data_IF_140045796045
#
_entry.id   IF_140045796045
#
_cell.length_a   1.000
_cell.length_b   1.000
_cell.length_c   1.000
_cell.angle_alpha   90.00
_cell.angle_beta   90.00
_cell.angle_gamma   90.00
#
_symmetry.space_group_name_H-M   'P 1'
#
loop_
_entity.id
_entity.type
_entity.pdbx_description
1 polymer ?
#
# COMPACT_ATOMS: atom_id res chain seq x y z
N UNK A 1 -13.79 26.62 -29.38
CA UNK A 1 -13.48 25.53 -28.74
C UNK A 1 -12.23 25.45 -27.85
N UNK A 2 -12.71 25.11 -26.75
CA UNK A 2 -10.56 24.63 -26.17
C UNK A 2 -10.52 23.48 -26.21
N UNK A 3 -9.24 22.88 -26.59
CA UNK A 3 -8.64 21.37 -26.23
C UNK A 3 -8.35 21.22 -25.16
N UNK A 4 -9.17 19.68 -24.63
CA UNK A 4 -8.96 19.40 -23.17
C UNK A 4 -8.05 17.57 -24.11
N UNK A 5 -6.84 17.60 -23.31
CA UNK A 5 -6.05 16.03 -23.61
C UNK A 5 -5.60 15.74 -22.59
N UNK A 6 -5.74 14.22 -22.62
CA UNK A 6 -4.30 13.37 -21.66
C UNK A 6 -3.16 13.77 -22.02
N UNK A 7 -2.72 14.18 -21.13
CA UNK A 7 -1.18 14.25 -21.19
C UNK A 7 -0.45 13.70 -21.98
N UNK A 8 -0.86 12.15 -22.81
CA UNK A 8 0.54 12.25 -24.08
C UNK A 8 0.05 13.08 -25.18
N UNK A 9 -0.62 13.52 -24.83
CA UNK A 9 -0.62 14.95 -26.07
C UNK A 9 0.69 16.08 -25.83
N UNK A 10 1.21 16.13 -24.78
CA UNK A 10 1.71 16.92 -24.38
C UNK A 10 3.63 16.59 -25.03
N UNK A 11 3.49 17.86 -25.98
CA UNK A 11 4.59 17.83 -27.32
C UNK A 11 4.88 18.82 -27.50
N UNK A 12 5.83 19.23 -28.36
CA UNK A 12 6.60 20.63 -28.52
C UNK A 12 5.21 20.94 -29.61
N UNK A 13 4.87 22.54 -29.56
CA UNK A 13 3.86 22.96 -30.75
C UNK A 13 2.32 22.52 -30.04
N UNK A 14 2.20 22.18 -29.11
CA UNK A 14 0.89 22.39 -28.32
C UNK A 14 0.36 23.74 -27.93
N UNK A 15 -1.01 24.39 -28.74
CA UNK A 15 -1.05 25.59 -27.72
C UNK A 15 -0.81 25.58 -26.34
N UNK A 16 -0.82 26.77 -25.85
CA UNK A 16 -0.93 26.85 -24.46
C UNK A 16 -1.94 27.35 -24.14
N UNK A 17 -3.24 27.36 -24.99
CA UNK A 17 -4.72 27.14 -24.65
C UNK A 17 -4.96 25.80 -24.23
N UNK A 18 -4.65 24.61 -24.63
CA UNK A 18 -4.97 23.42 -24.48
C UNK A 18 -4.99 23.20 -23.05
N UNK A 19 -5.71 22.32 -22.30
CA UNK A 19 -5.89 22.04 -20.93
C UNK A 19 -5.61 20.59 -20.74
N UNK A 20 -4.45 20.33 -19.96
CA UNK A 20 -3.49 18.68 -19.91
C UNK A 20 -4.64 18.02 -18.74
N UNK A 21 -4.99 16.88 -18.90
CA UNK A 21 -5.43 15.68 -17.72
C UNK A 21 -4.40 15.06 -17.80
N UNK A 22 -3.74 15.20 -16.52
CA UNK A 22 -2.32 14.43 -15.76
C UNK A 22 -3.20 13.21 -15.13
N UNK A 23 -2.79 12.12 -16.21
CA UNK A 23 -3.04 11.36 -15.25
C UNK A 23 -1.79 9.77 -15.09
N UNK A 24 -0.95 9.90 -15.80
CA UNK A 24 0.11 8.58 -15.77
C UNK A 24 1.16 9.38 -14.46
N UNK A 25 0.68 8.74 -13.25
CA UNK A 25 1.71 8.95 -12.66
C UNK A 25 3.41 8.49 -12.37
N UNK A 26 3.16 7.98 -13.58
CA UNK A 26 4.96 7.48 -14.10
C UNK A 26 5.47 8.25 -15.00
N UNK A 27 4.97 8.83 -15.79
CA UNK A 27 5.09 10.34 -16.57
C UNK A 27 5.69 11.20 -16.15
N UNK A 28 6.61 11.18 -15.28
CA UNK A 28 6.79 12.28 -14.21
C UNK A 28 7.31 13.86 -14.71
N UNK A 29 7.62 13.66 -16.13
CA UNK A 29 8.15 15.13 -17.18
C UNK A 29 6.86 15.82 -17.53
N UNK A 30 5.30 15.01 -17.73
CA UNK A 30 4.44 15.36 -17.86
C UNK A 30 3.97 17.13 -17.73
N UNK A 31 3.79 16.73 -16.04
CA UNK A 31 3.29 17.77 -15.48
C UNK A 31 4.35 19.17 -15.30
N UNK A 32 5.54 19.01 -14.94
CA UNK A 32 6.82 19.99 -15.61
C UNK A 32 6.62 20.67 -16.80
N UNK A 33 6.26 20.35 -18.02
CA UNK A 33 6.53 20.29 -19.10
C UNK A 33 5.07 20.92 -19.62
N UNK A 34 4.03 20.17 -19.12
CA UNK A 34 2.92 21.13 -19.70
C UNK A 34 2.97 22.89 -19.07
N UNK A 35 3.31 22.31 -17.68
CA UNK A 35 2.85 23.93 -17.28
C UNK A 35 3.91 24.88 -17.33
N UNK A 36 5.60 24.48 -17.95
CA UNK A 36 6.36 24.94 -18.68
C UNK A 36 5.86 25.82 -19.90
N UNK A 37 5.31 24.97 -20.71
CA UNK A 37 4.72 25.53 -21.72
C UNK A 37 2.89 26.31 -21.74
N UNK A 38 3.14 26.52 -20.17
CA UNK A 38 2.05 27.76 -19.76
C UNK A 38 0.83 26.96 -20.02
N UNK A 39 0.14 25.71 -20.22
CA UNK A 39 -0.68 24.69 -20.48
C UNK A 39 -1.51 24.70 -19.18
N UNK A 40 -2.61 24.84 -18.77
CA UNK A 40 -3.42 24.62 -17.95
C UNK A 40 -3.61 23.02 -17.31
N UNK A 41 -3.67 22.61 -15.96
CA UNK A 41 -3.24 20.82 -16.09
C UNK A 41 -4.68 21.10 -14.98
N UNK A 42 -5.22 19.93 -15.03
CA UNK A 42 -5.88 18.67 -14.07
C UNK A 42 -5.11 17.66 -13.77
N UNK A 43 -5.09 17.89 -12.59
CA UNK A 43 -4.09 16.85 -11.76
C UNK A 43 -5.07 15.49 -11.49
N UNK A 44 -5.06 14.73 -12.11
CA UNK A 44 -5.51 13.21 -12.26
C UNK A 44 -4.77 11.64 -11.87
N UNK A 45 -3.54 11.99 -11.23
CA UNK A 45 -2.56 10.36 -11.56
C UNK A 45 -3.06 9.33 -10.97
N UNK A 46 -3.66 8.10 -11.81
CA UNK A 46 -4.06 7.31 -11.51
C UNK A 46 -3.89 6.63 -10.28
N UNK A 47 -2.16 6.56 -9.25
CA UNK A 47 -2.30 5.92 -8.08
C UNK A 47 -3.17 6.72 -7.04
N UNK A 48 -3.57 8.02 -7.19
CA UNK A 48 -4.67 8.67 -6.36
C UNK A 48 -5.92 8.61 -6.71
N UNK A 49 -6.38 8.44 -8.18
CA UNK A 49 -7.67 9.19 -8.26
C UNK A 49 -8.76 8.13 -9.38
N UNK A 50 -7.92 7.10 -9.74
CA UNK A 50 -8.55 6.48 -10.29
C UNK A 50 -9.41 5.63 -9.24
N UNK A 51 -10.45 6.08 -9.40
CA UNK A 51 -11.59 5.04 -8.18
C UNK A 51 -12.27 4.23 -8.44
N UNK A 52 -11.89 3.41 -9.87
CA UNK A 52 -12.17 2.20 -9.89
C UNK A 52 -11.14 1.22 -9.74
N UNK A 53 -10.03 1.50 -9.11
CA UNK A 53 -9.21 0.63 -8.59
C UNK A 53 -9.40 0.63 -6.89
N UNK A 54 -8.99 -0.43 -6.24
CA UNK A 54 -9.38 -1.13 -5.26
C UNK A 54 -9.57 0.29 -4.19
N UNK A 55 -10.08 -0.10 -2.86
CA UNK A 55 -10.30 1.43 -2.05
C UNK A 55 -9.04 0.88 -1.43
N UNK A 56 -8.34 -0.23 -0.91
CA UNK A 56 -6.74 0.12 -0.26
C UNK A 56 -5.43 0.35 -1.54
N UNK A 57 -5.94 0.06 -2.52
CA UNK A 57 -4.96 0.64 -3.57
C UNK A 57 -4.86 2.15 -3.58
N UNK A 58 -5.98 2.88 -4.14
CA UNK A 58 -6.28 4.02 -3.75
C UNK A 58 -6.99 4.61 -2.50
N UNK A 59 -6.21 4.86 -1.19
CA UNK A 59 -7.27 4.61 -0.33
C UNK A 59 -7.28 6.15 0.28
N UNK A 60 -8.12 6.65 0.88
CA UNK A 60 -8.42 7.79 1.48
C UNK A 60 -7.37 8.30 2.06
N UNK A 61 -6.02 7.79 2.79
CA UNK A 61 -5.18 8.07 3.73
C UNK A 61 -3.92 8.92 2.17
N UNK A 62 -3.94 8.05 1.25
CA UNK A 62 -3.31 8.53 0.06
C UNK A 62 -3.96 9.63 -0.72
N UNK A 63 -5.26 9.52 -0.80
CA UNK A 63 -5.86 11.12 -1.76
C UNK A 63 -5.46 12.17 -0.75
N UNK A 64 -5.59 12.37 0.57
CA UNK A 64 -4.98 13.00 1.80
C UNK A 64 -3.70 13.81 1.32
N UNK A 65 -3.03 12.61 1.06
CA UNK A 65 -1.97 13.00 1.48
C UNK A 65 -1.28 13.47 -0.05
N UNK A 66 -2.04 13.76 -0.86
CA UNK A 66 -1.62 14.11 -2.73
C UNK A 66 -1.73 15.81 -2.38
N UNK A 67 -0.66 16.37 -2.89
CA UNK A 67 -0.19 17.58 -2.90
C UNK A 67 0.43 17.68 -4.62
N UNK A 68 -0.80 18.29 -4.93
CA UNK A 68 -0.23 18.81 -6.79
C UNK A 68 0.99 19.46 -6.76
N UNK A 69 1.33 20.40 -5.71
CA UNK A 69 2.49 21.61 -6.11
C UNK A 69 3.66 20.49 -5.39
N UNK A 70 3.65 19.43 -4.96
CA UNK A 70 4.75 18.75 -3.93
C UNK A 70 5.99 18.82 -4.98
N UNK A 71 6.17 18.60 -6.51
CA UNK A 71 7.34 18.52 -7.52
C UNK A 71 8.12 19.84 -7.08
N UNK A 72 9.09 19.33 -6.65
CA UNK A 72 10.34 20.88 -6.68
C UNK A 72 10.96 21.53 -7.37
N UNK A 73 10.47 20.41 -8.86
CA UNK A 73 11.28 21.19 -10.27
C UNK A 73 9.94 22.19 -11.08
N UNK A 74 8.63 22.68 -10.51
CA UNK A 74 8.29 23.48 -10.15
C UNK A 74 8.24 24.94 -9.67
N UNK A 75 8.25 25.79 -10.78
CA UNK A 75 8.21 27.32 -9.89
C UNK A 75 7.08 28.06 -9.64
N UNK A 76 7.14 28.77 -9.24
CA UNK A 76 6.07 29.40 -8.16
C UNK A 76 5.03 29.70 -9.45
N UNK A 77 5.74 30.34 -10.60
CA UNK A 77 5.11 30.51 -11.74
C UNK A 77 4.14 29.23 -12.64
N UNK A 78 4.69 28.43 -12.56
CA UNK A 78 3.94 27.11 -13.21
C UNK A 78 3.37 26.39 -11.98
N UNK A 79 3.02 26.48 -10.84
CA UNK A 79 1.59 26.28 -10.06
C UNK A 79 1.20 26.93 -10.25
N UNK A 80 1.10 28.25 -10.71
CA UNK A 80 -0.40 28.95 -11.15
C UNK A 80 -1.11 28.31 -12.41
N UNK A 81 -0.96 27.39 -13.09
CA UNK A 81 -1.27 26.87 -14.62
C UNK A 81 -2.04 25.37 -13.69
N UNK A 82 -1.43 24.97 -12.33
CA UNK A 82 -2.19 23.79 -12.00
C UNK A 82 -3.82 24.26 -11.69
N UNK A 83 -4.61 23.74 -12.27
CA UNK A 83 -5.97 24.26 -12.37
C UNK A 83 -6.81 23.66 -11.30
N UNK A 84 -6.60 22.34 -10.51
CA UNK A 84 -7.25 21.70 -9.55
C UNK A 84 -7.12 19.73 -10.01
N UNK A 85 -8.02 19.71 -9.40
CA UNK A 85 -7.83 18.06 -9.01
C UNK A 85 -9.06 16.91 -9.72
N UNK A 86 -9.00 16.11 -10.28
CA UNK A 86 -10.30 15.14 -11.17
C UNK A 86 -9.92 14.15 -10.70
N UNK A 87 -11.15 13.06 -10.21
CA UNK A 87 -10.84 11.54 -10.22
C UNK A 87 -11.54 10.90 -11.11
N UNK A 88 -11.56 10.18 -11.56
CA UNK A 88 -11.84 8.85 -12.92
C UNK A 88 -12.61 8.00 -12.07
N UNK A 89 -13.41 7.44 -13.06
CA UNK A 89 -14.18 5.85 -12.67
C UNK A 89 -14.71 5.45 -13.65
N UNK A 90 -14.28 4.65 -13.89
CA UNK A 90 -13.94 3.66 -15.11
C UNK A 90 -14.44 2.99 -15.15
N UNK A 91 -16.12 2.25 -16.02
CA UNK A 91 -17.21 1.50 -15.65
C UNK A 91 -16.76 -0.10 -15.94
N UNK A 92 -15.90 -0.62 -16.91
CA UNK A 92 -15.62 -1.95 -16.74
C UNK A 92 -15.28 -3.26 -16.02
N UNK A 93 -15.27 -2.18 -14.32
CA UNK A 93 -15.41 -3.61 -13.17
C UNK A 93 -16.50 -2.95 -12.30
N UNK A 94 -18.04 -2.27 -12.53
CA UNK A 94 -18.29 -1.14 -12.22
C UNK A 94 -19.96 -1.89 -12.47
N UNK A 95 -20.77 -2.38 -12.37
CA UNK A 95 -21.62 -3.35 -12.77
C UNK A 95 -22.82 -2.80 -12.13
N UNK A 96 -22.97 -1.44 -11.35
CA UNK A 96 -24.26 -1.31 -10.29
C UNK A 96 -24.39 0.14 -9.66
N UNK A 97 -25.01 0.74 -9.82
CA UNK A 97 -25.23 2.12 -8.85
C UNK A 97 -24.78 2.05 -7.87
N UNK A 98 -24.82 0.98 -6.97
CA UNK A 98 -24.41 0.87 -5.64
C UNK A 98 -22.74 0.30 -5.44
N UNK A 99 -22.73 0.05 -6.66
CA UNK A 99 -20.60 -0.46 -6.60
C UNK A 99 -20.47 0.94 -7.06
N UNK A 100 -20.64 1.79 -7.58
CA UNK A 100 -20.48 3.12 -8.11
C UNK A 100 -20.34 3.97 -6.45
N UNK A 101 -21.59 4.26 -6.07
CA UNK A 101 -21.50 4.49 -4.60
C UNK A 101 -20.87 4.33 -3.75
N UNK A 102 -20.42 3.05 -3.44
CA UNK A 102 -18.78 2.20 -2.32
C UNK A 102 -17.80 2.67 -3.30
N UNK A 103 -17.49 2.77 -4.70
CA UNK A 103 -15.66 2.97 -4.92
C UNK A 103 -15.82 4.32 -5.13
N UNK A 104 -16.67 5.73 -4.71
CA UNK A 104 -16.32 6.78 -4.83
C UNK A 104 -16.56 7.20 -3.61
N UNK A 105 -17.15 7.23 -2.53
CA UNK A 105 -17.62 7.14 -1.24
C UNK A 105 -16.77 6.55 0.10
N UNK A 106 -16.01 7.15 0.95
CA UNK A 106 -15.43 8.22 1.23
C UNK A 106 -14.80 9.36 0.39
N UNK A 107 -13.97 8.37 -0.87
CA UNK A 107 -12.85 8.83 -1.53
C UNK A 107 -12.65 10.29 -2.59
N UNK A 108 -14.25 10.46 -2.36
CA UNK A 108 -14.88 12.22 -3.17
C UNK A 108 -15.17 13.15 -2.28
N UNK A 109 -15.44 12.83 -1.31
CA UNK A 109 -15.02 13.85 0.04
C UNK A 109 -13.64 14.00 0.42
N UNK A 110 -12.51 12.89 0.16
CA UNK A 110 -11.23 13.10 0.37
C UNK A 110 -10.72 13.64 -0.94
N UNK A 111 -11.23 13.62 -1.90
CA UNK A 111 -11.01 14.55 -3.62
C UNK A 111 -11.82 16.03 -3.28
N UNK A 112 -12.46 16.34 -2.82
CA UNK A 112 -12.98 17.60 -1.65
C UNK A 112 -12.13 18.64 -1.26
N UNK A 113 -11.90 17.48 -0.42
CA UNK A 113 -10.37 18.27 0.64
C UNK A 113 -9.62 18.94 0.14
N UNK A 114 -8.85 18.16 -0.27
CA UNK A 114 -7.69 18.45 -1.17
C UNK A 114 -7.67 19.54 -2.16
N UNK A 115 -8.93 19.61 -3.02
CA UNK A 115 -9.33 20.63 -4.06
C UNK A 115 -9.32 22.14 -2.96
N UNK A 116 -10.16 22.26 -2.11
CA UNK A 116 -10.79 23.46 -1.15
C UNK A 116 -9.98 24.07 -0.01
N UNK A 117 -8.85 22.74 0.49
CA UNK A 117 -7.88 23.04 1.48
C UNK A 117 -6.69 23.16 1.20
N UNK A 118 -5.75 24.14 1.62
CA UNK A 118 -4.29 24.27 1.05
C UNK A 118 -3.56 23.30 2.29
N UNK A 119 -2.72 22.44 1.62
CA UNK A 119 -1.90 21.50 2.26
C UNK A 119 -1.47 21.37 3.03
N UNK A 120 -1.05 22.37 3.77
CA UNK A 120 -0.17 23.30 5.10
C UNK A 120 -1.41 22.60 6.44
N UNK A 121 -2.68 22.95 6.30
CA UNK A 121 -3.93 23.15 6.66
C UNK A 121 -5.04 21.86 7.00
N UNK A 122 -4.74 20.97 5.50
CA UNK A 122 -5.17 19.62 5.60
C UNK A 122 -5.11 18.77 7.14
N UNK A 123 -6.60 18.43 7.43
CA UNK A 123 -6.68 17.65 8.41
C UNK A 123 -6.00 16.18 8.28
N UNK A 124 -5.19 15.48 9.28
CA UNK A 124 -4.59 14.27 9.44
C UNK A 124 -6.51 13.35 9.60
N UNK A 125 -6.13 12.22 8.82
CA UNK A 125 -6.66 10.87 8.38
C UNK A 125 -7.94 11.14 9.62
N UNK A 126 -7.65 10.89 10.63
CA UNK A 126 -8.51 10.55 12.05
C UNK A 126 -9.79 11.65 12.08
N UNK A 127 -8.90 13.33 11.92
CA UNK A 127 -9.36 14.57 11.82
C UNK A 127 -10.58 14.45 10.60
N UNK A 128 -10.45 14.22 9.89
CA UNK A 128 -10.91 13.18 8.31
C UNK A 128 -11.99 12.62 8.62
N UNK A 129 -11.89 11.77 8.86
CA UNK A 129 -12.92 10.53 9.59
C UNK A 129 -13.97 11.21 10.64
N UNK A 130 -13.32 11.93 11.42
CA UNK A 130 -14.24 12.23 12.75
C UNK A 130 -15.09 13.41 12.27
N UNK A 131 -14.49 14.41 11.19
CA UNK A 131 -15.96 15.36 10.49
C UNK A 131 -16.42 14.77 9.39
N UNK A 132 -16.21 13.34 8.85
CA UNK A 132 -17.42 12.72 8.04
C UNK A 132 -18.41 11.84 8.84
N UNK A 133 -18.20 12.20 10.36
CA UNK A 133 -19.02 11.29 11.15
C UNK A 133 -20.94 11.59 10.39
N UNK A 134 -21.00 13.07 10.82
CA UNK A 134 -22.22 13.57 10.35
C UNK A 134 -22.65 13.28 8.76
N UNK A 135 -21.28 13.48 8.29
CA UNK A 135 -22.19 12.84 6.47
C UNK A 135 -22.71 11.51 6.23
N UNK A 136 -22.04 11.03 6.87
CA UNK A 136 -22.06 9.58 7.28
C UNK A 136 -23.88 9.32 7.17
N UNK A 137 -23.92 10.05 8.41
CA UNK A 137 -25.34 9.50 8.86
C UNK A 137 -26.50 10.40 7.82
N UNK A 138 -25.96 11.49 7.38
CA UNK A 138 -26.83 11.52 5.53
C UNK A 138 -27.13 10.82 4.67
N UNK A 139 -25.78 10.02 4.42
CA UNK A 139 -25.92 9.50 3.45
C UNK A 139 -26.55 8.41 4.27
N UNK A 140 -27.13 7.51 5.11
CA UNK A 140 -27.59 6.87 5.82
C UNK A 140 -29.35 6.68 5.48
N UNK A 141 -29.52 8.34 6.14
CA UNK A 141 -30.62 8.20 5.22
C UNK A 141 -31.24 8.41 4.25
N UNK A 142 -29.76 9.27 2.87
CA UNK A 142 -30.05 8.79 1.50
C UNK A 142 -30.18 7.42 1.10
N UNK A 143 -29.89 6.69 1.79
CA UNK A 143 -29.60 5.39 1.24
C UNK A 143 -28.57 5.18 0.36
N UNK A 144 -27.27 5.93 0.93
CA UNK A 144 -26.06 6.01 0.30
C UNK A 144 -25.38 4.77 0.32
N UNK A 145 -24.94 4.32 -0.67
CA UNK A 145 -24.07 2.97 -0.43
C UNK A 145 -22.14 3.27 -0.55
N UNK A 146 -21.75 4.22 0.51
CA UNK A 146 -20.61 4.05 0.87
C UNK A 146 -19.42 3.28 1.37
N UNK A 147 -18.61 3.25 1.10
CA UNK A 147 -17.63 1.62 2.03
C UNK A 147 -17.36 2.34 3.45
N UNK A 148 -17.91 1.52 4.30
CA UNK A 148 -17.14 1.68 5.44
C UNK A 148 -16.13 1.84 5.74
N UNK A 149 -15.03 2.72 6.60
CA UNK A 149 -13.89 3.21 7.05
C UNK A 149 -12.92 1.47 7.40
N UNK A 150 -12.01 1.16 6.79
CA UNK A 150 -11.28 0.49 7.31
C UNK A 150 -11.02 -0.15 8.33
N UNK A 151 -11.08 -1.44 9.38
CA UNK A 151 -10.33 -1.50 10.59
C UNK A 151 -9.22 -1.07 10.90
N UNK A 152 -8.71 -0.78 11.57
CA UNK A 152 -7.07 -0.34 12.11
C UNK A 152 -6.72 -1.49 13.38
N UNK A 153 -5.48 -1.52 13.87
CA UNK A 153 -4.89 -1.77 15.10
C UNK A 153 -4.41 -3.55 14.69
N UNK A 154 -4.00 -3.40 13.47
CA UNK A 154 -3.06 -4.92 13.58
C UNK A 154 -2.71 -4.91 12.24
N UNK A 155 -2.07 -5.67 12.00
CA UNK A 155 -1.11 -5.71 10.92
C UNK A 155 -1.82 -7.37 10.02
N UNK A 156 -1.10 -7.53 8.90
CA UNK A 156 -1.66 -8.93 7.79
C UNK A 156 -1.26 -10.08 8.81
N UNK A 157 -0.04 -9.86 9.61
CA UNK A 157 0.71 -10.88 10.28
C UNK A 157 1.17 -10.28 11.76
N UNK A 158 0.51 -10.30 12.87
CA UNK A 158 1.04 -9.89 13.97
C UNK A 158 1.33 -11.11 14.56
N UNK A 159 2.67 -11.24 15.26
CA UNK A 159 3.87 -12.21 16.23
C UNK A 159 3.11 -11.91 17.53
N UNK A 160 3.38 -12.50 18.61
CA UNK A 160 3.65 -12.70 20.07
C UNK A 160 3.98 -14.15 20.52
N UNK A 161 4.23 -13.74 21.93
CA UNK A 161 5.26 -15.26 22.52
C UNK A 161 4.02 -15.80 23.15
N UNK A 162 3.51 -14.93 24.41
CA UNK A 162 2.60 -15.58 25.62
C UNK A 162 1.30 -15.50 25.22
N UNK A 163 0.73 -14.33 25.30
CA UNK A 163 -0.45 -14.07 24.93
C UNK A 163 -0.73 -12.46 24.41
N UNK A 164 -1.78 -12.12 23.73
CA UNK A 164 -1.86 -11.11 23.37
C UNK A 164 -3.73 -10.34 23.40
N UNK A 165 -3.20 -9.14 23.16
CA UNK A 165 -4.91 -8.37 22.98
C UNK A 165 -5.37 -8.09 21.40
N UNK A 166 -6.33 -8.56 20.54
CA UNK A 166 -6.62 -8.46 19.86
C UNK A 166 -7.42 -6.97 19.72
N UNK A 167 -7.20 -5.38 19.43
CA UNK A 167 -7.43 -4.44 19.42
C UNK A 167 -7.61 -3.59 18.44
N UNK A 168 -8.96 -3.59 17.68
CA UNK A 168 -9.60 -3.07 16.96
C UNK A 168 -10.35 -2.06 17.30
N UNK A 169 -9.97 -0.87 15.97
CA UNK A 169 -10.89 0.28 15.98
C UNK A 169 -11.62 0.68 14.61
N UNK A 170 -12.74 1.34 14.45
CA UNK A 170 -12.96 1.21 13.57
C UNK A 170 -13.23 3.00 13.51
N UNK A 171 -12.94 4.13 12.76
CA UNK A 171 -12.99 5.30 12.63
C UNK A 171 -14.51 6.22 12.56
N UNK A 172 -15.19 5.31 12.33
CA UNK A 172 -16.77 5.47 11.96
C UNK A 172 -17.49 4.72 13.11
N UNK A 173 -17.63 5.50 14.42
CA UNK A 173 -18.72 5.43 15.42
C UNK A 173 -19.89 4.53 15.25
N UNK A 174 -20.08 3.59 16.09
CA UNK A 174 -21.44 2.86 16.18
C UNK A 174 -21.16 1.85 15.07
N UNK A 175 -20.45 1.62 14.69
CA UNK A 175 -20.19 0.55 13.54
C UNK A 175 -20.53 -1.25 14.15
N UNK A 176 -20.52 -2.01 13.73
CA UNK A 176 -20.84 -3.35 14.65
C UNK A 176 -19.51 -3.79 13.77
N UNK A 177 -18.66 -4.89 14.83
CA UNK A 177 -17.98 -5.45 13.95
C UNK A 177 -18.43 -7.39 13.92
N UNK A 178 -18.06 -7.51 13.82
CA UNK A 178 -18.12 -9.25 13.31
C UNK A 178 -17.17 -10.22 12.99
N UNK A 179 -16.99 -11.35 13.84
CA UNK A 179 -15.46 -12.23 12.99
C UNK A 179 -16.18 -13.85 13.22
N UNK A 180 -14.76 -14.24 12.80
CA UNK A 180 -14.86 -15.69 12.54
C UNK A 180 -13.28 -16.31 12.76
N UNK A 181 -13.04 -17.58 13.20
CA UNK A 181 -12.48 -17.79 13.44
C UNK A 181 -11.69 -19.46 12.40
N UNK A 182 -12.37 -19.49 12.19
CA UNK A 182 -12.64 -20.60 10.94
C UNK A 182 -12.42 -20.82 9.43
N UNK A 183 -12.13 -19.59 9.12
CA UNK A 183 -12.37 -18.80 7.44
C UNK A 183 -13.52 -18.79 7.30
N UNK A 184 -14.79 -19.03 7.54
CA UNK A 184 -16.21 -18.78 7.53
C UNK A 184 -16.31 -17.11 7.39
N UNK A 185 -16.87 -17.02 6.37
CA UNK A 185 -17.46 -15.51 6.49
C UNK A 185 -18.40 -14.84 7.12
N UNK A 186 -18.08 -13.87 8.30
CA UNK A 186 -18.76 -12.95 8.87
C UNK A 186 -19.94 -12.88 8.67
N UNK A 187 -21.08 -12.89 9.14
CA UNK A 187 -22.14 -12.50 9.15
C UNK A 187 -22.82 -12.14 10.41
N UNK A 188 -24.82 -11.51 10.33
CA UNK A 188 -25.26 -11.31 11.53
C UNK A 188 -24.85 -12.28 12.42
N UNK A 189 -24.93 -12.64 12.43
CA UNK A 189 -24.99 -14.14 13.80
C UNK A 189 -23.75 -14.42 14.36
N UNK A 190 -22.34 -13.99 13.39
CA UNK A 190 -21.08 -14.66 13.78
C UNK A 190 -20.68 -13.82 14.96
N UNK A 191 -19.61 -14.23 15.94
CA UNK A 191 -19.50 -13.96 16.98
C UNK A 191 -19.21 -12.35 17.24
N UNK A 192 -19.82 -11.18 18.32
CA UNK A 192 -19.68 -9.87 18.41
C UNK A 192 -18.46 -9.16 18.64
N UNK A 193 -17.79 -7.99 18.11
CA UNK A 193 -16.60 -7.79 18.70
C UNK A 193 -16.94 -6.83 19.51
N UNK A 194 -16.78 -6.83 21.00
CA UNK A 194 -17.56 -5.45 21.52
C UNK A 194 -16.17 -5.20 23.21
N UNK A 195 -14.85 -5.47 22.31
CA UNK A 195 -13.89 -4.96 23.22
C UNK A 195 -12.58 -5.92 22.79
N UNK A 196 -11.39 -5.40 23.27
CA UNK A 196 -10.22 -6.14 23.25
C UNK A 196 -10.66 -7.82 23.23
N UNK A 197 -10.11 -8.72 22.57
CA UNK A 197 -10.06 -9.92 22.59
C UNK A 197 -8.79 -10.64 22.68
N UNK A 198 -8.53 -11.24 23.90
CA UNK A 198 -7.13 -12.24 24.96
C UNK A 198 -7.56 -12.92 24.21
N UNK A 199 -5.95 -12.96 23.18
CA UNK A 199 -5.79 -14.43 22.41
C UNK A 199 -4.68 -15.09 23.01
N UNK A 200 -4.39 -16.82 23.30
CA UNK A 200 -3.31 -17.35 23.48
C UNK A 200 -2.64 -18.32 22.76
N UNK A 201 -3.59 -18.74 22.06
CA UNK A 201 -3.03 -19.47 20.30
C UNK A 201 -3.15 -18.94 19.49
N UNK A 202 -2.50 -19.30 18.59
CA UNK A 202 -2.11 -18.92 16.72
C UNK A 202 -3.72 -18.84 16.24
N UNK A 203 -4.36 -17.83 15.81
CA UNK A 203 -5.52 -17.47 15.51
C UNK A 203 -5.31 -16.77 14.29
N UNK A 204 -6.43 -17.32 12.83
CA UNK A 204 -7.08 -16.08 11.84
C UNK A 204 -8.61 -16.07 12.17
N UNK A 205 -8.00 -14.43 12.01
CA UNK A 205 -9.45 -14.00 12.10
C UNK A 205 -9.72 -13.14 10.84
N UNK A 206 -11.46 -13.54 10.35
CA UNK A 206 -11.76 -13.05 9.47
C UNK A 206 -12.48 -11.89 9.86
N UNK A 207 -12.70 -10.46 9.87
CA UNK A 207 -13.30 -9.66 10.60
C UNK A 207 -14.39 -8.90 9.31
N UNK A 208 -15.44 -8.52 10.00
CA UNK A 208 -16.18 -7.81 8.79
C UNK A 208 -16.91 -6.85 9.90
N UNK A 209 -17.40 -5.73 9.02
CA UNK A 209 -18.38 -4.53 10.08
C UNK A 209 -19.59 -4.57 9.33
N UNK A 210 -20.79 -4.01 10.27
CA UNK A 210 -21.91 -4.20 9.56
C UNK A 210 -22.30 -2.81 9.77
N UNK A 211 -23.44 -1.75 8.67
CA UNK A 211 -23.95 -0.65 9.26
C UNK A 211 -25.44 -1.43 9.98
N UNK A 212 -26.11 -0.08 10.61
CA UNK A 212 -27.52 -0.45 11.11
C UNK A 212 -28.67 -1.37 10.27
N UNK A 213 -28.78 -0.92 9.23
CA UNK A 213 -29.56 -1.43 8.25
C UNK A 213 -28.80 -2.83 8.36
N UNK A 214 -27.70 -3.44 8.43
CA UNK A 214 -26.94 -4.65 8.31
C UNK A 214 -26.09 -4.64 7.21
N UNK A 215 -26.03 -3.78 6.50
CA UNK A 215 -25.35 -4.15 4.92
C UNK A 215 -24.05 -4.27 5.36
N UNK A 216 -23.46 -5.08 4.60
CA UNK A 216 -21.81 -5.48 5.13
C UNK A 216 -20.73 -4.39 4.45
N UNK A 217 -19.43 -4.33 5.17
CA UNK A 217 -18.48 -4.09 4.45
C UNK A 217 -17.52 -5.38 3.85
N UNK A 218 -16.41 -5.21 3.24
CA UNK A 218 -15.59 -5.93 2.82
C UNK A 218 -15.01 -6.48 3.43
N UNK A 219 -14.61 -7.87 3.29
CA UNK A 219 -14.00 -8.99 4.73
C UNK A 219 -12.13 -8.31 5.43
N UNK A 220 -11.73 -8.19 5.73
CA UNK A 220 -10.27 -8.09 6.38
C UNK A 220 -9.85 -9.53 7.12
N UNK A 221 -8.86 -9.92 6.69
CA UNK A 221 -8.44 -11.14 7.22
C UNK A 221 -6.88 -10.84 8.17
N UNK A 222 -6.78 -11.27 9.24
CA UNK A 222 -5.24 -11.05 10.03
C UNK A 222 -5.12 -11.75 10.47
N UNK A 223 -3.63 -12.64 10.97
CA UNK A 223 -3.33 -13.33 11.73
C UNK A 223 -2.34 -13.22 12.45
N UNK A 224 -2.58 -13.85 13.64
CA UNK A 224 -2.55 -13.41 15.38
C UNK A 224 -1.27 -14.96 14.95
N UNK A 225 -0.17 -15.03 15.07
CA UNK A 225 0.81 -15.94 15.42
C UNK A 225 1.56 -16.10 16.80
N UNK A 226 1.19 -17.27 17.51
CA UNK A 226 1.94 -17.52 18.53
C UNK A 226 3.22 -18.33 18.53
N UNK A 227 4.32 -17.61 18.66
CA UNK A 227 5.49 -18.07 18.42
C UNK A 227 6.83 -18.13 19.19
N UNK A 228 7.48 -19.04 20.07
CA UNK A 228 8.61 -18.80 20.48
C UNK A 228 9.66 -17.28 19.67
N UNK A 229 10.48 -16.65 20.02
CA UNK A 229 11.61 -16.34 19.20
C UNK A 229 12.23 -17.07 18.33
N UNK A 230 12.47 -17.07 16.91
CA UNK A 230 13.28 -17.32 16.02
C UNK A 230 14.60 -17.58 16.18
N UNK A 231 14.88 -18.86 16.45
CA UNK A 231 16.73 -19.09 16.97
C UNK A 231 17.99 -18.38 15.68
N UNK A 232 18.39 -17.63 16.01
CA UNK A 232 19.79 -17.22 14.80
C UNK A 232 20.17 -18.05 14.26
N UNK A 233 20.22 -18.16 13.01
CA UNK A 233 21.25 -18.93 12.04
C UNK A 233 22.48 -18.83 12.41
N UNK A 234 23.62 -19.99 12.54
CA UNK A 234 24.95 -20.03 13.02
C UNK A 234 25.54 -18.92 12.30
N UNK A 235 26.42 -18.85 12.33
CA UNK A 235 27.20 -17.40 11.60
C UNK A 235 27.97 -18.13 10.77
N UNK A 236 28.00 -18.12 9.03
CA UNK A 236 28.65 -18.44 8.24
C UNK A 236 30.51 -18.02 8.44
N UNK A 237 30.82 -18.49 7.57
CA UNK A 237 32.74 -18.36 8.16
C UNK A 237 33.55 -17.08 7.66
N UNK A 238 32.42 -16.18 6.29
CA UNK A 238 32.73 -15.24 6.11
C UNK A 238 31.28 -14.58 5.49
N UNK A 239 31.61 -13.35 6.03
CA UNK A 239 30.12 -12.58 5.70
C UNK A 239 30.37 -10.83 5.08
N UNK A 240 29.57 -10.41 4.32
CA UNK A 240 29.94 -9.22 3.84
C UNK A 240 28.58 -8.70 3.34
N UNK A 241 28.86 -7.04 3.98
CA UNK A 241 27.66 -6.12 3.57
C UNK A 241 26.68 -6.65 2.51
N UNK A 242 25.44 -6.11 2.56
CA UNK A 242 24.37 -6.31 1.54
C UNK A 242 23.59 -7.90 1.27
N UNK A 243 23.00 -7.66 0.47
CA UNK A 243 22.49 -8.96 -0.15
C UNK A 243 22.93 -9.70 -1.79
N UNK A 244 22.57 -10.61 -2.21
CA UNK A 244 22.78 -10.68 -3.10
C UNK A 244 21.66 -10.49 -3.83
N UNK A 245 21.69 -10.47 -4.90
CA UNK A 245 20.55 -9.87 -5.90
C UNK A 245 21.00 -10.35 -7.26
N UNK A 246 19.75 -11.59 -7.67
CA UNK A 246 20.10 -12.30 -9.05
C UNK A 246 19.22 -12.00 -10.08
N UNK A 247 19.20 -10.77 -11.46
CA UNK A 247 18.40 -10.81 -11.89
C UNK A 247 17.83 -11.33 -12.73
N UNK A 248 16.89 -11.44 -13.20
CA UNK A 248 16.06 -13.08 -14.06
C UNK A 248 15.16 -12.19 -15.42
N UNK A 249 15.26 -12.46 -16.11
CA UNK A 249 14.73 -11.89 -17.89
C UNK A 249 13.14 -12.31 -17.70
N UNK A 250 12.58 -11.95 -16.62
CA UNK A 250 11.62 -12.86 -16.23
C UNK A 250 9.95 -11.66 -17.05
N UNK A 251 9.07 -12.76 -17.72
CA UNK A 251 7.58 -12.38 -18.22
C UNK A 251 6.79 -13.12 -17.57
N UNK A 252 6.35 -13.32 -16.24
CA UNK A 252 5.68 -13.99 -15.26
C UNK A 252 4.42 -13.61 -14.71
N UNK A 253 3.64 -13.67 -13.63
CA UNK A 253 3.08 -12.81 -12.57
C UNK A 253 2.68 -13.55 -11.11
N UNK A 254 3.70 -14.53 -11.01
CA UNK A 254 4.12 -14.99 -9.84
C UNK A 254 5.38 -15.21 -9.41
N UNK A 255 6.01 -14.93 -8.16
CA UNK A 255 7.18 -14.90 -7.59
C UNK A 255 7.75 -16.39 -7.83
N UNK A 256 6.96 -17.38 -7.85
CA UNK A 256 7.39 -18.68 -7.64
C UNK A 256 7.85 -19.13 -8.79
N UNK A 257 7.52 -18.59 -9.91
CA UNK A 257 8.21 -18.73 -11.09
C UNK A 257 9.50 -18.09 -11.49
N UNK A 258 10.19 -16.75 -11.04
CA UNK A 258 11.46 -16.68 -11.49
C UNK A 258 11.87 -17.38 -11.56
N UNK A 259 12.76 -18.74 -11.14
CA UNK A 259 13.73 -19.24 -11.08
C UNK A 259 14.30 -20.16 -12.05
N UNK A 260 12.82 -20.11 -12.89
CA UNK A 260 12.87 -20.99 -14.34
C UNK A 260 12.88 -19.54 -15.65
N UNK A 261 13.53 -18.63 -15.28
CA UNK A 261 13.39 -17.65 -16.56
C UNK A 261 15.12 -17.46 -16.63
N UNK A 262 15.63 -17.04 -17.45
CA UNK A 262 17.17 -17.03 -17.87
C UNK A 262 18.19 -15.61 -16.76
N UNK A 263 19.07 -16.21 -16.11
CA UNK A 263 19.50 -15.31 -15.22
C UNK A 263 20.44 -13.76 -16.56
N UNK A 264 20.01 -12.76 -15.92
CA UNK A 264 20.92 -11.50 -16.84
C UNK A 264 21.69 -11.09 -15.76
N UNK A 265 21.66 -10.57 -14.64
CA UNK A 265 22.73 -10.45 -14.57
C UNK A 265 22.61 -10.39 -12.86
N UNK A 266 23.79 -10.42 -11.71
CA UNK A 266 24.31 -10.53 -10.48
C UNK A 266 24.85 -9.52 -9.98
N UNK A 267 23.90 -9.00 -8.55
CA UNK A 267 24.09 -7.70 -7.80
C UNK A 267 25.01 -8.10 -6.33
N UNK A 268 25.53 -6.80 -5.37
CA UNK A 268 25.29 -6.71 -4.16
C UNK A 268 24.74 -6.04 -4.11
N UNK A 269 23.83 -5.20 -2.83
CA UNK A 269 23.32 -4.39 -3.22
C UNK A 269 22.93 -3.95 -1.47
N UNK A 270 22.96 -2.92 -0.75
CA UNK A 270 22.92 -2.58 0.57
C UNK A 270 21.09 -2.24 1.15
N UNK A 271 20.27 -2.57 0.15
CA UNK A 271 18.83 -2.47 0.82
C UNK A 271 17.85 -3.49 -0.26
N UNK A 272 16.65 -4.05 0.59
CA UNK A 272 15.89 -4.51 -0.69
C UNK A 272 15.35 -3.61 -1.48
N UNK A 273 15.98 -3.42 -2.69
CA UNK A 273 15.22 -2.51 -3.89
C UNK A 273 16.01 -2.66 -4.99
N UNK A 274 15.22 -2.33 -6.14
CA UNK A 274 15.79 -2.59 -7.75
C UNK A 274 16.87 -2.07 -7.97
N UNK A 275 18.24 -2.92 -8.33
CA UNK A 275 19.38 -2.54 -8.66
C UNK A 275 19.58 -1.42 -10.00
N UNK A 276 20.47 -0.39 -9.20
CA UNK A 276 20.57 1.33 -10.45
C UNK A 276 20.99 0.15 -11.74
N UNK A 277 20.04 0.65 -12.75
CA UNK A 277 20.20 -0.04 -14.20
C UNK A 277 18.98 -1.20 -14.69
N UNK A 278 18.61 -1.79 -13.98
CA UNK A 278 17.66 -2.77 -14.34
C UNK A 278 16.19 -2.39 -14.60
N UNK A 279 16.38 -2.94 -15.88
CA UNK A 279 14.78 -2.10 -16.38
C UNK A 279 13.98 -3.50 -17.33
N UNK A 280 12.79 -3.05 -17.82
CA UNK A 280 12.16 -3.93 -18.77
C UNK A 280 11.01 -5.39 -17.93
N UNK A 281 11.40 -6.27 -18.22
CA UNK A 281 10.61 -7.41 -17.60
C UNK A 281 11.56 -7.66 -16.32
N UNK A 282 11.16 -7.72 -15.54
CA UNK A 282 12.25 -8.06 -13.81
C UNK A 282 11.73 -9.55 -13.11
N UNK A 283 12.64 -10.35 -12.79
CA UNK A 283 12.43 -10.82 -11.99
C UNK A 283 14.09 -10.61 -11.12
N UNK A 284 13.25 -10.32 -9.46
CA UNK A 284 14.49 -10.28 -8.67
C UNK A 284 14.37 -11.55 -7.63
N UNK A 285 15.63 -12.14 -6.98
CA UNK A 285 15.77 -13.09 -6.49
C UNK A 285 16.96 -11.98 -5.53
N UNK A 286 16.33 -11.78 -4.05
CA UNK A 286 17.62 -11.17 -3.16
C UNK A 286 17.73 -12.42 -1.98
N UNK A 287 18.85 -12.75 -1.70
CA UNK A 287 19.38 -13.28 -0.82
C UNK A 287 20.54 -13.28 0.23
N UNK A 288 20.55 -13.61 1.23
CA UNK A 288 20.98 -13.12 2.11
C UNK A 288 20.75 -13.62 4.00
N UNK A 289 21.27 -12.33 4.85
CA UNK A 289 21.39 -12.75 6.19
C UNK A 289 20.71 -11.28 6.50
N UNK A 290 19.84 -11.57 7.69
CA UNK A 290 19.25 -9.98 8.20
C UNK A 290 19.52 -10.25 9.69
N UNK A 291 20.54 -9.23 10.50
CA UNK A 291 21.49 -9.34 11.46
C UNK A 291 20.74 -8.49 12.34
N UNK A 292 20.09 -9.24 13.13
CA UNK A 292 18.94 -8.48 14.11
C UNK A 292 19.53 -7.80 15.79
N UNK A 293 19.47 -6.56 16.06
CA UNK A 293 20.48 -6.40 17.56
C UNK A 293 20.18 -7.03 18.88
N UNK A 294 18.70 -7.71 18.75
CA UNK A 294 18.25 -8.11 19.89
C UNK A 294 17.41 -8.87 19.91
N UNK A 295 16.76 -9.80 20.60
CA UNK A 295 15.64 -10.33 21.22
C UNK A 295 14.31 -9.43 21.08
N UNK A 296 13.55 -9.96 19.93
CA UNK A 296 12.25 -8.97 19.58
C UNK A 296 11.19 -9.22 18.73
N UNK A 297 10.06 -8.40 19.04
CA UNK A 297 9.21 -8.55 17.70
C UNK A 297 9.51 -7.53 16.74
N UNK A 298 9.66 -7.81 15.49
CA UNK A 298 9.95 -7.05 14.32
C UNK A 298 8.95 -7.20 13.80
N UNK A 299 8.99 -6.03 13.25
CA UNK A 299 7.61 -5.32 12.21
C UNK A 299 8.40 -4.71 10.61
N UNK A 300 7.79 -5.48 9.76
CA UNK A 300 8.35 -5.75 8.30
C UNK A 300 7.19 -4.39 7.26
N UNK A 301 7.63 -3.91 6.48
CA UNK A 301 6.88 -2.97 5.94
C UNK A 301 7.36 -3.36 4.28
N UNK A 302 6.82 -4.48 3.41
CA UNK A 302 7.17 -4.93 2.16
C UNK A 302 6.38 -4.19 1.36
N UNK A 303 7.02 -2.95 0.37
CA UNK A 303 5.97 -2.40 -0.29
C UNK A 303 6.31 -3.07 -1.90
N UNK A 304 5.91 -3.18 -3.00
CA UNK A 304 6.17 -3.99 -4.43
C UNK A 304 5.27 -2.77 -5.27
N UNK A 305 5.35 -2.94 -6.82
CA UNK A 305 4.98 -2.80 -8.00
C UNK A 305 5.15 -4.13 -9.13
N UNK A 306 5.67 -4.95 -9.48
CA UNK A 306 4.29 -5.90 -9.11
C UNK A 306 4.28 -6.34 -8.14
N UNK A 307 4.82 -7.89 -8.27
CA UNK A 307 4.12 -8.82 -6.70
C UNK A 307 5.77 -9.10 -6.51
N UNK A 308 5.48 -9.59 -5.04
CA UNK A 308 6.79 -10.27 -4.13
C UNK A 308 6.07 -10.46 -2.87
N UNK A 309 7.68 -11.42 -2.51
CA UNK A 309 7.32 -12.16 -1.17
C UNK A 309 8.34 -11.85 -0.09
N UNK A 310 8.14 -12.46 0.79
CA UNK A 310 8.76 -12.36 2.27
C UNK A 310 9.15 -13.62 2.94
N UNK A 311 10.36 -13.91 2.26
CA UNK A 311 10.29 -15.31 3.29
C UNK A 311 12.01 -15.12 4.21
N UNK A 312 12.15 -15.41 5.50
CA UNK A 312 12.71 -15.52 6.70
C UNK A 312 12.40 -16.61 7.26
N UNK A 313 13.93 -17.16 7.69
CA UNK A 313 14.48 -18.03 8.17
C UNK A 313 13.18 -19.51 7.47
N UNK A 314 13.32 -19.47 6.24
CA UNK A 314 12.79 -20.41 5.45
C UNK A 314 11.52 -20.39 5.30
N UNK A 315 10.34 -19.62 6.21
CA UNK A 315 9.00 -19.42 5.49
C UNK A 315 8.45 -18.37 5.21
N UNK A 316 7.47 -18.64 4.36
CA UNK A 316 6.57 -16.97 3.71
C UNK A 316 6.48 -16.91 4.61
N UNK A 317 6.72 -15.39 5.13
CA UNK A 317 6.33 -14.25 5.88
C UNK A 317 5.52 -13.33 5.69
N UNK A 318 5.54 -12.87 3.80
CA UNK A 318 4.84 -12.07 3.73
C UNK A 318 4.75 -12.57 2.38
N UNK A 319 3.61 -12.11 1.75
CA UNK A 319 3.17 -12.90 0.44
C UNK A 319 2.04 -11.23 -0.03
N UNK A 320 2.61 -10.66 -0.86
CA UNK A 320 2.28 -9.85 -1.85
C UNK A 320 2.48 -9.97 -3.22
N UNK A 321 2.45 -11.34 -3.51
CA UNK A 321 2.52 -11.99 -4.54
C UNK A 321 1.29 -11.72 -5.89
N UNK A 322 1.27 -11.40 -7.17
CA UNK A 322 0.58 -11.34 -8.35
C UNK A 322 0.77 -9.66 -8.69
N UNK A 323 0.70 -9.68 -9.91
CA UNK A 323 0.23 -8.28 -10.80
C UNK A 323 -0.81 -7.95 -9.84
N UNK A 324 -0.01 -6.22 -9.23
CA UNK A 324 -0.68 -5.31 -8.74
C UNK A 324 -0.03 -3.91 -9.09
N UNK A 325 -1.04 -2.67 -8.93
CA UNK A 325 -0.10 -1.61 -8.63
C UNK A 325 0.66 -1.46 -7.15
N UNK A 326 1.66 -0.40 -7.21
CA UNK A 326 2.37 -0.39 -5.44
C UNK A 326 0.78 -0.20 -4.61
N UNK A 327 1.54 -1.69 -4.36
CA UNK A 327 1.07 -2.21 -2.92
C UNK A 327 1.70 -2.79 -1.91
N UNK A 328 1.41 -2.58 -0.54
CA UNK A 328 2.35 -2.80 1.06
C UNK A 328 1.36 -3.60 1.28
N UNK A 329 2.31 -4.57 2.06
CA UNK A 329 2.18 -5.51 3.47
C UNK A 329 3.10 -5.19 4.43
N UNK A 330 1.85 -5.69 5.67
CA UNK A 330 3.00 -5.58 6.97
C UNK A 330 3.26 -6.43 7.61
N UNK A 331 3.93 -7.07 8.11
CA UNK A 331 4.05 -8.64 8.72
C UNK A 331 5.20 -8.36 10.05
N UNK A 332 4.52 -9.31 11.14
CA UNK A 332 5.78 -8.91 12.34
C UNK A 332 6.21 -10.78 12.53
N UNK A 333 7.72 -11.06 13.01
CA UNK A 333 8.53 -12.00 13.27
C UNK A 333 8.97 -12.12 14.73
N UNK A 334 8.58 -12.73 15.26
CA UNK A 334 9.49 -12.74 16.77
C UNK A 334 11.00 -13.33 16.29
N UNK A 335 12.03 -12.86 16.65
CA UNK A 335 13.68 -13.01 16.45
C UNK A 335 14.57 -12.86 17.52
N UNK A 336 15.29 -13.75 17.73
CA UNK A 336 16.73 -13.36 18.68
C UNK A 336 17.45 -12.95 17.94
N UNK A 337 18.15 -11.95 18.65
CA UNK A 337 19.48 -11.21 18.40
C UNK A 337 20.09 -12.23 17.46
N UNK A 338 20.84 -11.43 16.05
CA UNK A 338 21.80 -12.64 15.61
C UNK A 338 21.27 -12.65 13.84
N UNK A 339 22.01 -13.62 13.12
CA UNK A 339 21.45 -13.79 11.91
C UNK A 339 20.55 -14.41 11.31
N UNK A 340 19.36 -14.19 10.53
CA UNK A 340 18.59 -14.57 10.15
C UNK A 340 18.43 -15.01 8.66
N UNK A 341 18.31 -15.90 7.82
CA UNK A 341 18.13 -16.11 6.37
C UNK A 341 17.20 -15.77 6.19
N UNK A 342 16.94 -14.57 4.93
CA UNK A 342 16.42 -13.53 4.35
C UNK A 342 16.20 -14.07 2.88
N UNK A 343 15.25 -14.17 2.03
CA UNK A 343 14.97 -13.74 0.42
C UNK A 343 13.45 -13.42 0.29
N UNK A 344 13.98 -12.45 -1.09
CA UNK A 344 12.97 -11.54 -1.15
C UNK A 344 12.81 -11.72 -2.68
N UNK A 345 11.30 -11.89 -3.12
CA UNK A 345 11.32 -12.53 -4.45
C UNK A 345 10.36 -10.82 -4.85
N UNK A 346 10.34 -10.85 -5.99
CA UNK A 346 9.81 -9.48 -7.19
C UNK A 346 10.34 -9.88 -8.24
N UNK A 347 8.97 -9.36 -8.99
CA UNK A 347 8.69 -9.03 -10.34
C UNK A 347 8.19 -8.14 -10.62
N UNK A 348 8.30 -7.20 -11.52
CA UNK A 348 7.72 -5.94 -12.37
C UNK A 348 7.97 -6.19 -13.93
N UNK A 349 7.15 -5.71 -14.67
CA UNK A 349 6.79 -5.88 -16.23
C UNK A 349 6.68 -4.18 -16.79
N UNK A 350 7.07 -3.21 -15.98
CA UNK A 350 7.21 -1.75 -16.69
C UNK A 350 7.85 -0.81 -15.95
N UNK A 351 8.54 -1.24 -14.77
CA UNK A 351 9.63 -0.29 -14.16
C UNK A 351 8.62 0.04 -12.21
N UNK A 352 8.52 -0.65 -11.72
CA UNK A 352 8.04 -0.82 -10.76
C UNK A 352 8.80 -0.10 -9.33
N UNK A 353 8.47 -0.53 -7.92
CA UNK A 353 8.51 -0.35 -7.18
C UNK A 353 9.20 -1.72 -5.70
N UNK A 354 10.22 -1.40 -5.66
CA UNK A 354 10.50 -2.45 -4.85
C UNK A 354 11.12 -1.94 -3.18
N UNK A 355 10.75 -1.91 -2.20
CA UNK A 355 11.16 -1.81 -0.98
C UNK A 355 11.19 -2.26 -0.09
N UNK A 356 11.91 -2.78 1.11
CA UNK A 356 11.60 -3.15 2.42
C UNK A 356 11.84 -1.65 3.91
N UNK A 357 11.36 -1.91 4.83
CA UNK A 357 11.12 -0.77 5.83
C UNK A 357 10.59 -1.42 6.93
N UNK A 358 11.22 -1.23 8.22
CA UNK A 358 10.88 -1.26 9.79
C UNK A 358 9.27 -0.35 9.94
N UNK A 359 8.78 -1.09 10.75
CA UNK A 359 7.54 -0.50 11.66
C UNK A 359 7.92 -0.20 12.84
N UNK A 360 8.21 0.94 13.23
CA UNK A 360 8.58 1.10 15.13
C UNK A 360 6.87 0.88 15.62
N UNK A 361 7.15 1.18 17.16
CA UNK A 361 6.51 0.82 18.32
C UNK A 361 4.91 1.95 17.70
N UNK A 362 5.38 2.69 17.59
CA UNK A 362 4.55 4.17 16.78
C UNK A 362 3.71 3.89 15.83
N UNK A 363 4.08 2.94 15.08
CA UNK A 363 3.87 2.78 13.48
C UNK A 363 4.19 3.45 12.71
N UNK A 364 5.62 3.99 12.79
CA UNK A 364 6.20 5.24 12.13
C UNK A 364 7.23 4.31 11.38
N UNK A 365 7.23 4.02 9.72
CA UNK A 365 7.69 3.45 9.21
C UNK A 365 9.54 3.98 9.28
N UNK A 366 10.73 3.32 9.45
CA UNK A 366 12.30 3.50 9.43
C UNK A 366 12.46 2.82 8.43
N UNK A 367 13.64 3.33 7.81
CA UNK A 367 14.70 3.04 6.70
C UNK A 367 15.35 1.47 7.50
N UNK A 368 15.48 -0.14 6.63
CA UNK A 368 15.94 -1.19 7.48
C UNK A 368 17.17 -0.78 7.47
N UNK A 369 18.21 -0.78 8.51
CA UNK A 369 19.44 -0.19 8.76
C UNK A 369 20.15 -1.25 8.26
N UNK A 370 21.30 -0.51 6.74
CA UNK A 370 22.08 -1.26 5.83
C UNK A 370 22.77 -2.81 6.33
N UNK A 371 23.39 -1.84 7.12
CA UNK A 371 24.60 -2.84 8.27
C UNK A 371 23.62 -4.28 8.66
N UNK A 372 22.46 -4.20 8.51
CA UNK A 372 21.85 -5.76 9.22
C UNK A 372 21.69 -6.87 7.84
N UNK A 373 21.94 -6.06 6.66
CA UNK A 373 21.98 -6.94 5.56
C UNK A 373 23.55 -7.52 5.41
N UNK A 374 23.27 -9.09 5.31
CA UNK A 374 24.68 -9.42 5.02
C UNK A 374 24.58 -10.48 3.48
N UNK A 375 25.97 -10.95 3.34
CA UNK A 375 25.50 -12.37 2.40
C UNK A 375 27.19 -13.11 2.60
N UNK A 376 26.97 -14.62 2.18
CA UNK A 376 28.62 -15.27 2.25
C UNK A 376 29.07 -14.39 0.89
#
# INVERSE_FOLDING_TARGET
KKLVGWDEVVKDGLSSDAVITWWRSWAKDALPTATMQQQKVIACPNEFFYFDYAQDQNSVKKILAFDPYADDRLSSEQKEYIWGVQANLWAEWIPTMKRIEYMIVPRMIALSEIAWTEPVTRPGLDEFYRQLVPQFKRMDVMGVNYRIPDLQGFYKVNAFIDDTMVNLTCPLPGIEIRYTTDGSMPDKQSSLYDGALKIKETTDFTFRTFRKDGSPSDVVRTKYVKAPYAEAATTPASLQPGLKAVWHDFRGNLCADIDAAPIKEEYVIESVSIPEGVKGDIGLILTGYLEVPADGIYTFALLSDDGSTLILDGELLGDNDGAHSPAEIIVQKALKAGLHPIEVRYFDCNGGVLQMELVNDKGEKIVLPKEWLKHE
#
